data_IF_853496909235
#
_entry.id   IF_853496909235
#
_cell.length_a   1.000
_cell.length_b   1.000
_cell.length_c   1.000
_cell.angle_alpha   90.00
_cell.angle_beta   90.00
_cell.angle_gamma   90.00
#
_symmetry.space_group_name_H-M   'P 1'
#
loop_
_entity.id
_entity.type
_entity.pdbx_description
1 polymer ?
#
# COMPACT_ATOMS: atom_id res chain seq x y z
N UNK A 1 11.23 34.23 17.44
CA UNK A 1 10.35 33.34 17.60
C UNK A 1 9.60 33.09 16.13
N UNK A 2 10.23 32.59 15.40
CA UNK A 2 9.74 32.39 14.45
C UNK A 2 9.82 30.48 14.24
N UNK A 3 10.98 29.97 15.23
CA UNK A 3 11.63 28.38 14.78
C UNK A 3 9.93 27.59 14.98
N UNK A 4 9.03 27.20 15.89
CA UNK A 4 7.98 26.89 15.86
C UNK A 4 7.04 26.62 15.06
N UNK A 5 6.99 27.22 13.75
CA UNK A 5 5.56 27.38 12.80
C UNK A 5 6.27 26.35 11.91
N UNK A 6 7.63 26.34 11.35
CA UNK A 6 8.12 25.72 10.41
C UNK A 6 8.51 24.02 10.55
N UNK A 7 8.58 23.72 11.81
CA UNK A 7 8.46 22.03 12.46
C UNK A 7 7.43 21.79 12.17
N UNK A 8 6.05 22.31 12.82
CA UNK A 8 4.89 22.35 13.28
C UNK A 8 4.12 21.83 12.03
N UNK A 9 4.69 22.60 10.77
CA UNK A 9 3.36 22.39 9.48
C UNK A 9 4.45 21.18 8.63
N UNK A 10 5.28 20.51 8.79
CA UNK A 10 5.82 19.06 8.56
C UNK A 10 5.05 18.18 8.32
N UNK A 11 4.91 17.29 9.38
CA UNK A 11 3.62 15.78 9.64
C UNK A 11 2.15 15.95 9.61
N UNK A 12 1.90 17.63 10.45
CA UNK A 12 0.09 17.76 10.47
C UNK A 12 -0.14 17.95 8.77
N UNK A 13 0.63 18.68 8.14
CA UNK A 13 0.14 19.09 6.68
C UNK A 13 0.31 17.87 5.94
N UNK A 14 0.91 17.28 5.89
CA UNK A 14 1.05 15.93 5.34
C UNK A 14 -0.11 14.78 5.56
N UNK A 15 -0.56 14.79 6.92
CA UNK A 15 -1.73 14.05 7.53
C UNK A 15 -2.93 14.95 7.13
N UNK A 16 -2.71 16.43 6.57
CA UNK A 16 -4.07 17.12 5.96
C UNK A 16 -4.35 16.34 4.84
N UNK A 17 -3.43 16.54 4.11
CA UNK A 17 -3.08 15.98 2.59
C UNK A 17 -3.93 14.78 2.29
N UNK A 18 -2.77 13.42 3.34
CA UNK A 18 -3.48 12.44 3.05
C UNK A 18 -4.74 12.43 3.60
N UNK A 19 -5.37 12.49 4.33
CA UNK A 19 -7.05 12.95 4.63
C UNK A 19 -7.76 13.16 3.61
N UNK A 20 -7.18 14.40 2.72
CA UNK A 20 -8.34 14.87 1.82
C UNK A 20 -8.12 13.76 0.48
N UNK A 21 -6.82 13.24 0.25
CA UNK A 21 -6.91 12.02 -0.20
C UNK A 21 -7.33 10.95 -0.45
N UNK A 22 -7.18 10.71 0.81
CA UNK A 22 -8.92 9.24 1.37
C UNK A 22 -10.12 9.54 1.07
N UNK A 23 -10.28 11.36 1.46
CA UNK A 23 -11.58 11.27 0.99
C UNK A 23 -12.38 11.66 0.05
N UNK A 24 -11.30 12.30 -0.93
CA UNK A 24 -11.27 12.24 -2.72
C UNK A 24 -11.27 10.69 -2.91
N UNK A 25 -10.65 9.10 -2.75
CA UNK A 25 -10.49 8.38 -3.06
C UNK A 25 -11.85 7.31 -2.59
N UNK A 26 -12.86 7.69 -1.49
CA UNK A 26 -13.75 7.62 -1.26
C UNK A 26 -14.56 7.91 -2.01
N UNK A 27 -14.91 8.91 -2.08
CA UNK A 27 -15.99 9.89 -3.52
C UNK A 27 -15.67 8.82 -4.79
N UNK A 28 -14.37 8.43 -5.14
CA UNK A 28 -14.15 7.31 -6.44
C UNK A 28 -14.81 6.42 -6.36
N UNK A 29 -14.73 5.59 -5.44
CA UNK A 29 -15.24 4.41 -5.19
C UNK A 29 -16.88 4.67 -5.11
N UNK A 30 -17.87 5.50 -4.78
CA UNK A 30 -19.02 5.97 -4.92
C UNK A 30 -19.75 6.03 -6.67
N UNK A 31 -18.70 6.57 -7.80
CA UNK A 31 -18.52 6.62 -8.63
C UNK A 31 -18.32 5.77 -9.87
N UNK A 32 -16.99 4.94 -9.46
CA UNK A 32 -17.00 3.54 -9.93
C UNK A 32 -15.96 2.84 -9.51
N UNK A 33 -16.33 1.81 -8.41
CA UNK A 33 -15.02 0.97 -7.62
C UNK A 33 -14.08 0.32 -8.79
N UNK A 34 -14.49 0.19 -9.58
CA UNK A 34 -13.81 -0.56 -10.68
C UNK A 34 -12.44 -0.26 -11.52
N UNK A 35 -12.85 1.25 -11.70
CA UNK A 35 -12.48 2.44 -12.25
C UNK A 35 -10.38 1.60 -12.00
N UNK A 36 -10.13 2.19 -12.88
CA UNK A 36 -8.59 1.25 -13.30
C UNK A 36 -7.84 -0.03 -12.68
N UNK A 37 -8.69 -1.06 -12.46
CA UNK A 37 -8.44 -2.13 -11.85
C UNK A 37 -8.82 -1.52 -10.44
N UNK A 38 -9.39 -1.36 -9.72
CA UNK A 38 -9.59 -1.17 -8.35
C UNK A 38 -8.65 -0.34 -7.61
N UNK A 39 -8.00 0.33 -8.43
CA UNK A 39 -6.83 1.37 -8.10
C UNK A 39 -7.26 2.14 -6.66
N UNK A 40 -8.56 2.59 -6.59
CA UNK A 40 -9.00 3.38 -5.37
C UNK A 40 -8.80 2.56 -4.32
N UNK A 41 -9.25 1.12 -4.15
CA UNK A 41 -9.33 0.14 -3.49
C UNK A 41 -7.72 0.16 -2.72
N UNK A 42 -6.40 0.06 -3.38
CA UNK A 42 -4.96 -0.52 -3.60
C UNK A 42 -4.96 1.00 -2.84
N UNK A 43 -5.19 2.69 -2.80
CA UNK A 43 -4.49 3.02 -2.63
C UNK A 43 -5.26 3.54 -1.12
N UNK A 44 -5.80 3.34 -1.55
CA UNK A 44 -7.27 3.57 0.53
C UNK A 44 -6.05 2.57 1.05
N UNK A 45 -5.85 0.84 0.59
CA UNK A 45 -5.60 0.46 1.52
C UNK A 45 -4.35 0.44 1.92
N UNK A 46 -3.29 1.01 1.10
CA UNK A 46 -2.45 1.67 1.78
C UNK A 46 -1.89 2.50 2.69
N UNK A 47 -2.60 2.93 2.46
CA UNK A 47 -2.96 4.66 2.83
C UNK A 47 -3.14 4.70 4.60
N UNK A 48 -4.31 3.26 5.23
CA UNK A 48 -5.21 2.97 6.32
C UNK A 48 -3.91 2.27 7.07
N UNK A 49 -2.75 1.39 6.06
CA UNK A 49 -2.10 0.61 6.94
C UNK A 49 -0.63 1.54 7.44
N UNK A 50 -0.64 2.63 6.49
CA UNK A 50 0.68 3.51 6.38
C UNK A 50 0.44 5.01 7.53
N UNK A 51 -0.54 4.93 7.84
CA UNK A 51 -1.15 6.25 8.57
C UNK A 51 -0.96 5.41 9.74
N UNK A 52 -1.18 6.62 11.00
CA UNK A 52 -1.22 6.53 12.43
C UNK A 52 -2.61 6.31 12.31
N UNK A 53 -3.09 5.31 13.61
CA UNK A 53 -4.23 5.53 14.28
C UNK A 53 -4.90 6.35 14.81
N UNK A 54 -5.65 6.45 15.32
CA UNK A 54 -6.55 7.46 16.52
C UNK A 54 -5.45 7.52 17.84
N UNK A 55 -5.40 8.46 18.17
CA UNK A 55 -5.93 9.97 18.38
C UNK A 55 -4.79 10.54 17.18
N UNK A 56 -3.89 10.42 16.98
CA UNK A 56 -2.66 10.76 15.59
C UNK A 56 -3.04 10.98 14.60
N UNK A 57 -4.02 10.02 14.17
CA UNK A 57 -4.60 10.06 12.39
C UNK A 57 -5.66 9.08 12.25
N UNK A 58 -5.56 8.86 10.89
CA UNK A 58 -6.78 7.50 10.99
C UNK A 58 -6.30 6.29 10.20
N UNK A 59 -5.37 6.18 10.55
CA UNK A 59 -4.50 4.46 10.04
C UNK A 59 -5.91 3.80 10.45
N UNK A 60 -6.31 2.30 10.28
CA UNK A 60 -6.88 1.20 10.10
C UNK A 60 -6.24 0.00 9.64
N UNK A 61 -5.74 -1.04 10.11
CA UNK A 61 -5.63 -2.40 9.92
C UNK A 61 -6.39 -3.04 9.04
N UNK A 62 -7.79 -3.08 10.25
CA UNK A 62 -8.91 -3.65 9.07
C UNK A 62 -9.86 -2.98 8.03
N UNK A 63 -9.33 -1.85 7.73
CA UNK A 63 -10.10 -0.75 6.74
C UNK A 63 -8.67 -0.91 5.48
N UNK A 64 -7.80 -1.20 6.11
CA UNK A 64 -6.44 -1.78 5.42
C UNK A 64 -7.32 -3.00 4.60
N UNK A 65 -6.56 -3.73 5.30
CA UNK A 65 -7.51 -5.24 5.19
C UNK A 65 -8.34 -5.35 3.63
N UNK A 66 -9.48 -4.72 4.71
CA UNK A 66 -10.85 -4.71 3.00
C UNK A 66 -10.46 -4.10 2.20
N UNK A 67 -9.94 -2.78 2.23
CA UNK A 67 -9.66 -2.33 0.71
C UNK A 67 -8.59 -3.27 -0.02
N UNK A 68 -7.74 -3.46 0.54
CA UNK A 68 -6.57 -4.60 -0.42
C UNK A 68 -7.35 -5.51 -0.97
N UNK A 69 -8.02 -6.61 0.38
CA UNK A 69 -8.73 -8.13 -0.41
C UNK A 69 -9.27 -7.62 -1.81
N UNK A 70 -10.49 -6.17 -1.78
CA UNK A 70 -11.26 -5.65 -2.67
C UNK A 70 -10.10 -5.53 -4.00
N UNK A 71 -9.11 -4.64 -3.69
CA UNK A 71 -8.72 -4.63 -4.98
C UNK A 71 -7.88 -5.71 -5.38
N UNK A 72 -7.49 -6.97 -4.89
CA UNK A 72 -7.02 -8.26 -5.09
C UNK A 72 -8.50 -9.02 -6.20
N UNK A 73 -9.55 -8.58 -5.89
CA UNK A 73 -10.93 -9.75 -6.58
C UNK A 73 -11.41 -9.16 -7.40
N UNK A 74 -10.70 -7.31 -7.49
CA UNK A 74 -11.08 -6.80 -9.04
C UNK A 74 -9.84 -6.85 -10.26
N UNK A 75 -8.92 -6.84 -9.22
CA UNK A 75 -7.55 -6.91 -10.19
C UNK A 75 -6.04 -8.30 -9.55
N UNK A 76 -6.63 -9.68 -9.81
CA UNK A 76 -5.86 -10.86 -8.72
C UNK A 76 -4.38 -10.57 -9.51
N UNK A 77 -4.24 -10.74 -10.87
CA UNK A 77 -2.96 -10.35 -10.81
C UNK A 77 -2.10 -9.33 -11.40
N UNK A 78 -2.71 -8.19 -10.98
CA UNK A 78 -1.97 -6.54 -11.06
C UNK A 78 -1.12 -6.41 -10.25
N UNK A 79 0.00 -6.13 -11.04
CA UNK A 79 0.90 -6.08 -9.42
C UNK A 79 0.88 -4.72 -8.27
N UNK A 80 0.06 -3.75 -8.61
CA UNK A 80 -0.08 -2.96 -7.48
C UNK A 80 -0.71 -3.99 -6.14
N UNK A 81 -1.74 -4.33 -6.66
CA UNK A 81 -2.48 -5.42 -5.73
C UNK A 81 -2.00 -5.98 -4.35
N UNK A 82 -1.67 -6.66 -5.49
CA UNK A 82 -0.49 -7.71 -5.08
C UNK A 82 1.06 -7.70 -4.38
N UNK A 83 1.51 -6.15 -4.46
CA UNK A 83 2.35 -5.26 -4.04
C UNK A 83 1.72 -5.09 -2.58
N UNK A 84 1.05 -3.92 -2.72
CA UNK A 84 0.69 -3.39 -1.64
C UNK A 84 0.03 -4.13 -0.68
N UNK A 85 -0.45 -5.38 -1.13
CA UNK A 85 -1.11 -6.58 0.22
C UNK A 85 0.08 -7.27 0.63
N UNK A 86 0.83 -7.47 -0.25
CA UNK A 86 2.93 -8.24 0.10
C UNK A 86 2.88 -7.07 1.50
N UNK A 87 2.94 -5.87 1.09
CA UNK A 87 3.41 -4.95 1.83
C UNK A 87 2.61 -5.05 3.62
N UNK A 88 1.23 -4.98 3.03
CA UNK A 88 0.44 -5.04 4.04
C UNK A 88 0.64 -6.27 5.37
N UNK A 89 0.81 -7.16 4.52
CA UNK A 89 1.41 -8.48 5.59
C UNK A 89 2.80 -8.55 5.97
N UNK A 90 3.53 -7.81 5.28
CA UNK A 90 4.79 -7.66 6.54
C UNK A 90 5.09 -6.48 7.05
N UNK A 91 3.92 -5.16 7.58
CA UNK A 91 3.68 -4.43 8.09
C UNK A 91 2.80 -5.34 9.80
N UNK A 92 2.53 -5.93 9.29
CA UNK A 92 2.01 -7.12 10.41
C UNK A 92 2.83 -8.03 10.91
N UNK A 93 3.97 -8.36 10.21
CA UNK A 93 4.87 -9.15 10.63
C UNK A 93 4.69 -10.82 10.11
N UNK A 94 3.71 -10.89 9.38
CA UNK A 94 3.27 -12.10 8.72
C UNK A 94 3.90 -12.59 7.11
N UNK A 95 5.68 -12.08 7.33
CA UNK A 95 6.77 -12.50 6.42
C UNK A 95 6.04 -13.43 5.39
N UNK A 96 6.49 -15.23 5.98
CA UNK A 96 6.02 -15.99 4.88
C UNK A 96 4.41 -15.79 3.60
N UNK A 97 3.26 -15.62 4.09
CA UNK A 97 2.63 -15.38 3.71
C UNK A 97 2.56 -13.47 2.69
N UNK A 98 3.48 -12.66 3.51
CA UNK A 98 4.15 -11.19 2.41
C UNK A 98 4.91 -11.89 1.56
N UNK A 99 5.66 -13.10 1.17
CA UNK A 99 6.49 -13.73 0.41
C UNK A 99 5.70 -14.12 -0.78
N UNK A 100 4.89 -14.67 -0.59
CA UNK A 100 3.79 -15.37 -1.26
C UNK A 100 3.33 -13.97 -2.36
N UNK A 101 2.85 -13.03 -2.21
CA UNK A 101 1.79 -12.09 -2.60
C UNK A 101 3.10 -11.28 -3.19
N UNK A 102 4.02 -10.91 -2.83
CA UNK A 102 5.45 -9.94 -3.55
C UNK A 102 5.73 -11.28 -4.49
N UNK A 103 5.76 -11.97 -4.68
CA UNK A 103 6.55 -13.21 -6.07
C UNK A 103 4.92 -13.17 -6.74
N UNK A 104 3.95 -13.32 -6.26
CA UNK A 104 2.71 -12.97 -7.51
C UNK A 104 2.88 -11.20 -7.95
N UNK A 105 3.02 -10.56 -7.26
CA UNK A 105 3.24 -9.25 -8.04
C UNK A 105 4.31 -9.30 -9.17
N UNK A 106 6.08 -9.87 -8.62
CA UNK A 106 7.06 -9.78 -9.37
C UNK A 106 6.68 -10.57 -10.92
N UNK A 107 5.56 -11.83 -11.06
CA UNK A 107 5.04 -12.33 -11.71
C UNK A 107 3.81 -11.93 -12.50
N UNK A 108 3.50 -10.42 -12.16
CA UNK A 108 1.96 -10.03 -12.47
C UNK A 108 2.54 -9.43 -14.19
N UNK A 109 1.35 -9.65 -15.42
CA UNK A 109 1.79 -9.61 -16.68
C UNK A 109 2.23 -7.95 -16.74
N UNK A 110 2.85 -7.38 -17.74
CA UNK A 110 3.46 -6.62 -18.10
C UNK A 110 2.02 -5.17 -18.51
N UNK A 111 1.95 -4.23 -18.42
CA UNK A 111 0.95 -3.34 -19.26
C UNK A 111 1.78 -2.35 -20.25
N UNK A 112 1.93 -2.30 -21.30
CA UNK A 112 2.59 -1.59 -21.73
C UNK A 112 2.65 0.13 -21.74
N UNK A 113 1.18 0.18 -21.69
CA UNK A 113 0.98 2.01 -21.33
C UNK A 113 1.49 2.45 -19.71
N UNK A 114 1.92 1.48 -18.85
CA UNK A 114 2.94 1.63 -17.55
C UNK A 114 4.02 1.36 -17.08
N UNK A 115 4.73 0.97 -18.30
CA UNK A 115 5.96 -0.25 -18.57
C UNK A 115 7.19 0.49 -17.79
N UNK A 116 7.12 1.78 -17.37
CA UNK A 116 8.21 2.58 -16.73
C UNK A 116 7.84 2.14 -15.54
N UNK A 117 6.40 2.58 -15.11
CA UNK A 117 6.04 2.55 -13.59
C UNK A 117 6.07 1.01 -13.08
N UNK A 118 5.65 0.03 -13.85
CA UNK A 118 5.73 -1.25 -13.57
C UNK A 118 7.20 -2.27 -13.23
N UNK A 119 8.23 -1.12 -14.20
CA UNK A 119 9.38 -1.60 -14.02
C UNK A 119 10.18 -1.13 -12.36
N UNK A 120 9.58 0.15 -12.17
CA UNK A 120 9.84 0.33 -10.71
C UNK A 120 9.14 -0.31 -10.02
N UNK A 121 7.93 -0.23 -9.56
CA UNK A 121 7.57 -1.44 -9.06
C UNK A 121 7.85 -2.80 -8.92
N UNK A 122 8.56 -3.13 -9.60
CA UNK A 122 9.22 -4.61 -9.71
C UNK A 122 10.40 -4.42 -9.32
N UNK A 123 11.25 -3.18 -8.80
CA UNK A 123 12.08 -3.49 -8.36
C UNK A 123 12.22 -3.23 -6.79
N UNK A 124 11.42 -2.36 -6.37
CA UNK A 124 10.43 -2.42 -4.94
C UNK A 124 10.18 -3.68 -4.16
N UNK A 125 9.47 -4.82 -5.26
CA UNK A 125 8.87 -5.62 -4.92
C UNK A 125 10.23 -7.02 -4.85
N UNK A 126 11.48 -6.93 -5.40
CA UNK A 126 12.62 -7.39 -5.51
C UNK A 126 13.74 -6.92 -3.84
N UNK A 127 13.25 -5.53 -3.76
CA UNK A 127 13.63 -5.17 -2.44
C UNK A 127 13.07 -5.51 -1.00
N UNK A 128 11.41 -5.53 -1.27
CA UNK A 128 10.82 -6.17 -0.07
C UNK A 128 11.28 -7.27 -0.34
N UNK A 129 11.13 -8.22 -1.01
CA UNK A 129 11.33 -10.01 -0.94
C UNK A 129 12.75 -10.19 -0.50
N UNK A 130 13.59 -9.29 -1.01
CA UNK A 130 15.22 -9.60 -0.25
C UNK A 130 15.04 -9.18 1.59
N UNK A 131 14.34 -8.36 1.86
CA UNK A 131 13.95 -8.25 3.33
C UNK A 131 13.06 -8.94 4.03
N UNK A 132 12.11 -9.80 3.43
CA UNK A 132 11.26 -10.82 3.62
C UNK A 132 12.06 -11.92 4.18
N UNK A 133 13.34 -12.49 3.13
CA UNK A 133 14.10 -13.45 3.24
C UNK A 133 15.04 -13.25 4.23
N UNK A 134 15.86 -12.35 4.39
CA UNK A 134 16.32 -11.60 5.61
C UNK A 134 15.59 -11.58 6.68
N UNK A 135 14.21 -11.16 7.02
CA UNK A 135 13.07 -11.85 8.11
C UNK A 135 12.99 -12.92 8.34
N UNK A 136 12.65 -13.69 7.66
CA UNK A 136 12.57 -15.86 7.67
C UNK A 136 13.30 -16.29 8.28
N UNK A 137 14.95 -15.93 7.76
CA UNK A 137 16.14 -16.38 8.14
C UNK A 137 16.64 -15.99 9.13
N UNK A 138 16.23 -15.11 10.12
CA UNK A 138 16.50 -14.73 11.52
C UNK A 138 15.59 -15.35 12.05
N UNK A 139 14.67 -15.95 11.72
CA UNK A 139 13.74 -16.33 12.52
C UNK A 139 13.67 -18.06 12.80
N UNK A 140 14.87 -18.63 12.22
CA UNK A 140 15.50 -20.00 12.08
C UNK A 140 16.83 -20.27 12.71
N UNK A 141 17.04 -19.02 13.55
CA UNK A 141 18.36 -19.14 13.85
C UNK A 141 18.09 -19.05 15.60
#
# INVERSE_FOLDING_TARGET
MLSNWAEEAGPLRALGLVRRGRDLLERSLEIDPEALGGAAHTTLGAIYYQVPGFPLGFGSQSKAEEHLRRALEIAPDAIDPNFFYGDYLMNRGRWGKAAAWLRRANAAPERPDRSLADAARRREVRQKLDLVRAELDKRFR
#
